data_IF_760636431503
#
_entry.id   IF_760636431503
#
_cell.length_a   1.000
_cell.length_b   1.000
_cell.length_c   1.000
_cell.angle_alpha   90.00
_cell.angle_beta   90.00
_cell.angle_gamma   90.00
#
_symmetry.space_group_name_H-M   'P 1'
#
loop_
_entity.id
_entity.type
_entity.pdbx_description
1 polymer ?
#
# COMPACT_ATOMS: atom_id res chain seq x y z
N UNK A 1 -11.08 -5.21 -19.47
CA UNK A 1 -12.08 -4.10 -18.63
C UNK A 1 -11.29 -2.85 -18.61
N UNK A 2 -11.78 -2.02 -18.92
CA UNK A 2 -11.03 -0.88 -19.38
C UNK A 2 -11.30 0.33 -17.91
N UNK A 3 -10.26 0.70 -17.04
CA UNK A 3 -10.16 1.81 -16.37
C UNK A 3 -9.89 2.77 -16.35
N UNK A 4 -11.12 3.68 -15.49
CA UNK A 4 -11.00 5.35 -15.35
C UNK A 4 -10.12 5.48 -15.08
N UNK A 5 -8.85 6.01 -15.25
CA UNK A 5 -7.35 6.79 -14.90
C UNK A 5 -6.76 7.93 -14.77
N UNK A 6 -6.28 8.54 -14.35
CA UNK A 6 -6.13 9.68 -13.32
C UNK A 6 -4.78 9.89 -13.16
N UNK A 7 -4.44 11.16 -13.27
CA UNK A 7 -2.90 11.77 -13.13
C UNK A 7 -2.84 11.31 -11.31
N UNK A 8 -1.88 11.43 -10.83
CA UNK A 8 -0.90 11.24 -9.58
C UNK A 8 -1.50 13.23 -8.56
N UNK A 9 -0.88 13.92 -9.85
CA UNK A 9 -1.85 15.14 -9.41
C UNK A 9 -3.36 15.00 -9.21
N UNK A 10 -4.16 14.65 -10.02
CA UNK A 10 -5.71 14.47 -10.12
C UNK A 10 -5.91 13.89 -8.63
N UNK A 11 -5.27 12.52 -8.46
CA UNK A 11 -5.81 11.75 -7.64
C UNK A 11 -5.22 12.32 -6.31
N UNK A 12 -4.62 13.27 -6.06
CA UNK A 12 -4.39 14.10 -4.93
C UNK A 12 -4.80 15.11 -4.62
N UNK A 13 -5.83 15.74 -5.58
CA UNK A 13 -6.64 16.74 -5.68
C UNK A 13 -7.94 16.40 -5.28
N UNK A 14 -8.44 15.02 -5.92
CA UNK A 14 -9.31 14.37 -5.58
C UNK A 14 -9.56 14.13 -4.12
N UNK A 15 -8.64 13.48 -3.51
CA UNK A 15 -8.62 12.84 -2.21
C UNK A 15 -8.35 14.37 -1.07
N UNK A 16 -8.07 15.33 -1.43
CA UNK A 16 -7.54 16.49 -0.75
C UNK A 16 -9.14 16.94 -0.73
N UNK A 17 -10.06 16.80 -1.57
CA UNK A 17 -11.02 17.86 -1.72
C UNK A 17 -12.26 16.85 -0.71
N UNK A 18 -12.22 15.55 -1.20
CA UNK A 18 -12.54 14.63 -0.28
C UNK A 18 -12.65 14.51 0.85
N UNK A 19 -11.50 14.98 1.01
CA UNK A 19 -11.16 15.15 3.00
C UNK A 19 -11.67 16.35 3.30
N UNK A 20 -11.19 17.87 2.69
CA UNK A 20 -12.18 18.62 3.30
C UNK A 20 -13.69 18.83 3.26
N UNK A 21 -14.38 18.27 2.70
CA UNK A 21 -15.71 17.91 2.06
C UNK A 21 -16.89 17.24 2.69
N UNK A 22 -16.09 15.98 3.08
CA UNK A 22 -17.19 14.43 3.00
C UNK A 22 -16.61 13.60 3.99
N UNK A 23 -15.18 13.39 4.03
CA UNK A 23 -14.72 12.38 4.69
C UNK A 23 -13.45 12.47 5.11
N UNK A 24 -13.17 12.43 6.62
CA UNK A 24 -12.36 12.70 7.56
C UNK A 24 -11.25 11.61 6.64
N UNK A 25 -10.34 11.73 6.74
CA UNK A 25 -8.86 11.23 6.43
C UNK A 25 -8.66 9.71 7.04
N UNK A 26 -9.00 9.51 8.37
CA UNK A 26 -8.76 8.34 8.63
C UNK A 26 -9.97 7.35 8.01
N UNK A 27 -10.65 7.75 8.05
CA UNK A 27 -12.27 6.47 7.76
C UNK A 27 -11.36 6.56 6.24
N UNK A 28 -11.06 7.25 5.32
CA UNK A 28 -10.56 7.39 4.16
C UNK A 28 -9.49 5.73 3.92
N UNK A 29 -8.73 6.37 4.73
CA UNK A 29 -7.34 5.03 5.04
C UNK A 29 -8.37 3.57 5.77
N UNK A 30 -9.10 3.81 6.53
CA UNK A 30 -9.57 2.36 7.21
C UNK A 30 -10.82 1.73 5.40
N UNK A 31 -11.45 2.15 5.15
CA UNK A 31 -11.59 2.05 3.99
C UNK A 31 -10.91 1.89 2.66
N UNK A 32 -9.64 2.06 2.49
CA UNK A 32 -8.36 1.14 1.73
C UNK A 32 -7.88 -0.14 2.62
N UNK A 33 -7.28 0.21 3.22
CA UNK A 33 -7.26 -1.10 4.45
C UNK A 33 -7.91 -2.40 4.15
N UNK A 34 -9.26 -1.97 3.96
CA UNK A 34 -10.38 -2.84 3.82
C UNK A 34 -10.88 -3.21 2.90
N UNK A 35 -10.19 -2.26 1.68
CA UNK A 35 -10.19 -2.52 0.03
C UNK A 35 -9.26 -3.66 -0.14
N UNK A 36 -8.30 -3.63 0.43
CA UNK A 36 -7.16 -4.25 0.55
C UNK A 36 -7.38 -5.78 0.46
N UNK A 37 -7.84 -5.70 2.28
CA UNK A 37 -8.45 -7.45 3.19
C UNK A 37 -9.30 -7.86 2.24
N UNK A 38 -10.65 -7.42 1.37
CA UNK A 38 -11.75 -8.03 0.60
C UNK A 38 -11.28 -8.86 -0.56
N UNK A 39 -9.77 -8.24 -0.93
CA UNK A 39 -9.15 -8.43 -2.35
C UNK A 39 -8.09 -9.79 -2.26
N UNK A 40 -7.59 -10.33 -1.02
CA UNK A 40 -6.39 -11.46 -0.95
C UNK A 40 -6.85 -12.42 0.21
N UNK A 41 -6.99 -13.48 -0.22
CA UNK A 41 -6.97 -14.45 0.89
C UNK A 41 -6.09 -15.23 1.90
N UNK A 42 -6.32 -14.38 2.68
CA UNK A 42 -5.57 -14.24 4.45
C UNK A 42 -5.42 -15.58 5.20
N UNK A 43 -6.31 -16.60 4.83
CA UNK A 43 -6.46 -17.82 6.01
C UNK A 43 -5.38 -18.37 5.95
N UNK A 44 -5.06 -18.82 7.17
CA UNK A 44 -3.78 -19.64 7.75
C UNK A 44 -2.85 -19.46 6.79
N UNK A 45 -2.55 -17.82 6.28
CA UNK A 45 -1.23 -17.85 5.75
C UNK A 45 -0.75 -16.54 6.73
N UNK A 46 0.59 -16.81 6.90
CA UNK A 46 1.46 -15.98 8.22
C UNK A 46 1.46 -14.47 6.92
N UNK A 47 1.28 -13.31 7.18
CA UNK A 47 1.78 -12.32 6.45
C UNK A 47 2.46 -11.13 7.11
N UNK A 48 3.61 -10.77 6.57
CA UNK A 48 4.31 -9.09 6.67
C UNK A 48 3.41 -8.10 6.15
N UNK A 49 3.27 -7.41 7.04
CA UNK A 49 2.97 -6.32 6.65
C UNK A 49 4.17 -5.06 6.19
N UNK A 50 4.94 -4.28 5.25
CA UNK A 50 6.26 -3.61 4.88
C UNK A 50 5.72 -2.61 5.07
N UNK A 51 5.93 -1.71 6.24
CA UNK A 51 5.65 -0.38 6.32
C UNK A 51 6.62 0.99 5.98
N UNK A 52 6.06 1.49 4.92
CA UNK A 52 7.39 3.00 5.08
C UNK A 52 6.48 3.80 5.80
N UNK A 53 7.13 5.24 5.74
CA UNK A 53 6.95 6.64 6.80
C UNK A 53 5.57 7.05 6.23
N UNK A 54 4.86 7.27 4.90
CA UNK A 54 3.87 7.73 4.92
C UNK A 54 2.61 7.31 4.57
N UNK A 55 1.56 8.01 4.01
CA UNK A 55 -0.04 7.28 4.09
C UNK A 55 -0.19 6.04 3.97
N UNK A 56 0.95 5.38 2.29
CA UNK A 56 0.71 4.06 2.30
C UNK A 56 0.83 3.42 2.94
N UNK A 57 1.73 3.50 4.22
CA UNK A 57 2.28 2.62 5.57
C UNK A 57 1.45 2.69 6.13
N UNK A 58 0.38 3.73 5.94
CA UNK A 58 -0.64 4.09 7.23
C UNK A 58 -2.10 2.89 6.68
N UNK A 59 -1.89 2.77 5.49
CA UNK A 59 -3.05 1.96 5.22
C UNK A 59 -2.68 0.56 5.49
N UNK A 60 -1.57 -0.07 5.56
CA UNK A 60 -1.03 -0.99 5.58
C UNK A 60 -1.09 -1.17 7.62
N UNK A 61 -0.80 -0.15 7.84
CA UNK A 61 -1.16 -0.05 9.70
C UNK A 61 -2.67 -0.41 9.81
N UNK A 62 -3.37 -0.07 9.10
CA UNK A 62 -4.60 -0.13 9.14
C UNK A 62 -4.99 -1.59 8.82
N UNK A 63 -4.34 -1.90 7.79
CA UNK A 63 -4.55 -3.34 6.83
C UNK A 63 -4.15 -4.39 8.01
N UNK A 64 -2.99 -4.32 8.91
CA UNK A 64 -2.51 -5.34 9.95
C UNK A 64 -3.76 -5.27 11.03
N UNK A 65 -4.14 -4.36 11.57
CA UNK A 65 -4.84 -4.04 12.43
C UNK A 65 -6.63 -4.81 12.07
N UNK A 66 -6.44 -5.03 10.92
CA UNK A 66 -7.87 -5.78 10.15
C UNK A 66 -7.54 -7.39 10.24
N UNK A 67 -6.44 -7.62 9.73
CA UNK A 67 -6.07 -9.17 9.39
C UNK A 67 -5.91 -9.80 11.34
N UNK A 68 -5.56 -9.00 11.90
CA UNK A 68 -5.68 -9.17 13.53
C UNK A 68 -7.02 -9.45 14.02
N UNK A 69 -7.58 -8.68 13.56
CA UNK A 69 -9.14 -8.70 13.97
C UNK A 69 -10.15 -9.90 13.37
N UNK A 70 -9.37 -10.62 12.80
CA UNK A 70 -9.92 -11.61 11.70
C UNK A 70 -9.18 -12.86 12.36
N UNK A 71 -8.43 -12.92 13.13
CA UNK A 71 -7.61 -13.77 13.87
C UNK A 71 -6.53 -14.60 12.58
N UNK A 72 -6.08 -13.74 12.08
CA UNK A 72 -5.01 -14.41 10.92
C UNK A 72 -3.56 -13.92 11.60
N UNK A 73 -2.27 -14.26 10.96
CA UNK A 73 -1.15 -14.37 11.77
C UNK A 73 -0.47 -13.31 10.97
N UNK A 74 -0.25 -11.58 11.37
CA UNK A 74 0.34 -10.63 10.52
C UNK A 74 1.47 -10.21 11.65
N UNK A 75 2.48 -9.65 11.09
CA UNK A 75 3.80 -8.80 11.35
C UNK A 75 3.42 -7.76 10.70
N UNK A 76 3.91 -6.56 11.49
CA UNK A 76 4.52 -5.60 10.78
C UNK A 76 5.86 -4.86 10.96
N UNK A 77 6.29 -5.00 9.78
CA UNK A 77 7.66 -4.78 9.26
C UNK A 77 7.64 -3.04 8.76
N UNK A 78 8.66 -2.39 10.07
CA UNK A 78 8.57 -0.72 9.55
C UNK A 78 10.10 -0.72 9.09
N UNK A 79 10.00 -0.01 8.02
CA UNK A 79 11.08 0.41 7.58
C UNK A 79 12.18 1.68 8.00
N UNK A 80 11.21 2.29 9.11
CA UNK A 80 11.96 3.63 10.13
C UNK A 80 10.67 3.53 11.07
N UNK A 81 11.08 4.95 11.70
CA UNK A 81 10.28 5.34 13.13
C UNK A 81 9.24 6.73 12.71
N UNK A 82 9.12 7.25 11.41
CA UNK A 82 8.26 8.10 10.84
C UNK A 82 7.25 7.48 10.70
N UNK A 83 6.21 8.10 11.20
CA UNK A 83 4.83 7.70 10.67
C UNK A 83 3.99 9.20 10.09
N UNK A 84 3.41 8.86 9.34
CA UNK A 84 2.10 9.89 8.95
C UNK A 84 1.04 10.11 10.18
N UNK A 85 0.34 11.10 10.21
CA UNK A 85 -0.39 11.62 11.40
C UNK A 85 -1.55 10.30 11.67
N UNK A 86 -2.02 10.33 10.31
CA UNK A 86 -4.06 8.88 10.41
C UNK A 86 -2.38 7.52 10.33
N UNK A 87 -1.37 7.40 9.99
CA UNK A 87 -0.52 6.45 9.48
C UNK A 87 -0.28 5.76 11.55
N UNK A 88 0.34 7.00 11.76
CA UNK A 88 0.20 7.07 13.93
C UNK A 88 -1.38 6.37 14.41
N UNK A 89 -2.28 7.03 14.23
CA UNK A 89 -3.26 6.64 14.64
C UNK A 89 -3.66 5.19 14.10
N UNK A 90 -3.29 4.83 13.09
CA UNK A 90 -3.91 3.08 12.80
C UNK A 90 -2.66 2.52 13.08
N UNK A 91 -1.25 2.90 13.19
CA UNK A 91 -0.48 1.88 13.74
C UNK A 91 -0.42 1.17 16.41
N UNK A 92 -0.79 2.49 16.23
CA UNK A 92 -1.35 2.32 17.59
C UNK A 92 -2.30 1.24 18.00
N UNK A 93 -3.55 1.39 16.82
CA UNK A 93 -4.68 0.44 17.24
C UNK A 93 -4.23 -0.65 16.81
N UNK A 94 -3.37 -0.98 15.76
CA UNK A 94 -2.56 -2.44 15.43
C UNK A 94 -1.57 -2.64 16.58
N UNK A 95 -0.98 -2.09 17.38
CA UNK A 95 -0.24 -2.56 18.37
C UNK A 95 -1.21 -3.23 19.78
N UNK A 96 -2.36 -1.80 20.02
CA UNK A 96 -3.70 -2.17 20.82
C UNK A 96 -3.79 -3.73 21.04
N UNK A 97 -4.27 -4.15 19.52
CA UNK A 97 -4.72 -5.81 19.32
C UNK A 97 -3.41 -6.66 19.45
N UNK A 98 -2.59 -6.17 19.48
CA UNK A 98 -1.54 -7.13 20.17
C UNK A 98 -0.92 -7.73 18.43
N UNK A 99 -0.72 -6.69 17.76
CA UNK A 99 0.32 -7.53 16.31
C UNK A 99 1.51 -7.12 16.61
N UNK A 100 2.19 -7.98 15.73
CA UNK A 100 4.08 -7.85 16.03
C UNK A 100 4.11 -6.78 15.46
N UNK A 101 5.50 -6.08 16.40
CA UNK A 101 5.65 -5.03 15.01
C UNK A 101 7.59 -5.14 15.60
N UNK A 102 8.20 -5.01 13.98
CA UNK A 102 9.79 -5.28 14.12
C UNK A 102 10.23 -4.18 13.04
N UNK A 103 11.30 -3.31 13.29
CA UNK A 103 12.00 -2.95 12.63
C UNK A 103 12.66 -3.82 11.14
N UNK A 104 12.49 -3.37 9.68
CA UNK A 104 13.43 -4.39 8.96
C UNK A 104 14.67 -3.58 9.24
N UNK A 105 15.88 -4.69 8.88
CA UNK A 105 17.55 -4.84 8.92
C UNK A 105 17.59 -6.01 7.84
N UNK A 106 19.49 -5.51 7.57
CA UNK A 106 19.98 -6.70 6.68
C UNK A 106 19.45 -8.05 6.85
N UNK A 107 19.49 -8.25 8.55
CA UNK A 107 19.04 -9.59 8.70
C UNK A 107 17.56 -10.14 8.32
N UNK A 108 16.95 -9.16 8.54
CA UNK A 108 15.43 -9.59 8.26
C UNK A 108 15.04 -10.85 6.86
N UNK A 109 14.58 -11.99 7.87
CA UNK A 109 14.25 -13.06 7.00
C UNK A 109 12.72 -12.75 6.81
N UNK A 110 12.65 -12.49 5.03
CA UNK A 110 10.98 -12.20 4.41
C UNK A 110 10.52 -14.10 4.43
N UNK A 111 11.39 -15.48 4.15
CA UNK A 111 11.16 -16.43 3.54
C UNK A 111 9.71 -17.43 4.75
N UNK A 112 10.09 -16.93 5.75
CA UNK A 112 8.90 -17.07 6.95
C UNK A 112 7.41 -16.74 6.31
N UNK A 113 7.12 -15.95 5.74
CA UNK A 113 6.01 -15.18 5.39
C UNK A 113 5.37 -15.72 4.19
N UNK A 114 3.93 -16.42 4.12
CA UNK A 114 3.27 -16.78 2.91
C UNK A 114 2.92 -15.36 2.19
N UNK A 115 3.01 -14.52 2.59
CA UNK A 115 2.76 -13.09 1.97
C UNK A 115 2.94 -12.14 2.12
N UNK A 116 3.48 -11.30 1.76
CA UNK A 116 3.83 -9.70 2.17
C UNK A 116 3.01 -8.79 0.73
N UNK A 117 2.85 -7.64 1.93
CA UNK A 117 2.43 -6.35 1.83
C UNK A 117 3.31 -5.26 1.76
N UNK A 118 3.07 -5.21 0.41
CA UNK A 118 3.82 -3.66 0.15
C UNK A 118 3.34 -2.37 0.63
N UNK A 119 3.96 -1.58 1.78
CA UNK A 119 2.97 -0.37 1.87
C UNK A 119 4.15 0.60 2.09
N UNK A 120 4.96 0.71 1.61
CA UNK A 120 6.41 1.08 1.47
C UNK A 120 6.00 2.70 0.90
N UNK A 121 5.82 2.94 -0.20
CA UNK A 121 5.76 4.05 -1.14
C UNK A 121 4.29 4.32 -1.23
N UNK A 122 3.75 5.47 -1.71
CA UNK A 122 2.72 5.36 -2.65
C UNK A 122 2.67 6.30 -3.55
N UNK A 123 1.66 7.09 -4.22
CA UNK A 123 1.82 7.77 -5.12
C UNK A 123 2.50 9.48 -5.16
N UNK A 124 2.46 9.74 -3.62
CA UNK A 124 3.82 11.11 -2.34
C UNK A 124 4.85 10.72 -3.31
N UNK A 125 5.39 9.76 -3.92
CA UNK A 125 6.80 9.34 -4.17
C UNK A 125 7.06 10.02 -5.69
N UNK A 126 8.83 10.65 -5.07
CA UNK A 126 9.21 11.78 -6.43
C UNK A 126 10.89 11.26 -6.00
N UNK A 127 11.71 11.20 -7.02
CA UNK A 127 13.00 10.79 -6.90
C UNK A 127 13.67 9.41 -6.84
N UNK A 128 14.52 9.63 -6.23
CA UNK A 128 15.19 8.26 -6.08
C UNK A 128 15.00 7.56 -4.73
N UNK A 129 14.97 6.50 -4.69
CA UNK A 129 14.56 5.35 -3.37
C UNK A 129 15.78 5.36 -2.94
N UNK A 130 15.04 5.35 -1.41
CA UNK A 130 16.36 5.90 -0.05
C UNK A 130 16.51 4.22 0.40
N UNK A 131 18.31 4.28 0.64
CA UNK A 131 18.87 2.99 0.54
C UNK A 131 17.64 1.86 1.49
N UNK A 132 16.88 2.72 2.79
CA UNK A 132 16.23 1.26 3.62
C UNK A 132 15.30 1.08 3.02
N UNK A 133 14.29 1.96 1.66
CA UNK A 133 13.27 1.12 0.96
C UNK A 133 13.85 0.26 0.15
N UNK A 134 15.04 0.78 -0.65
CA UNK A 134 15.52 -0.34 -1.65
C UNK A 134 15.90 -1.02 -1.12
N UNK A 135 16.72 -1.64 0.35
CA UNK A 135 16.87 -3.08 0.73
C UNK A 135 15.27 -3.71 1.06
N UNK A 136 14.38 -3.25 1.17
CA UNK A 136 12.76 -3.24 1.77
C UNK A 136 12.57 -3.90 -0.21
N UNK A 137 12.79 -3.38 -0.76
CA UNK A 137 11.68 -3.55 -2.46
C UNK A 137 12.75 -5.11 -2.51
N UNK A 138 14.00 -4.71 -2.17
CA UNK A 138 15.23 -6.10 -3.11
C UNK A 138 14.45 -7.28 -2.16
N UNK A 139 14.26 -7.37 -0.76
CA UNK A 139 14.00 -8.03 -0.40
C UNK A 139 13.13 -8.78 -0.54
N UNK A 140 11.78 -7.90 -0.97
CA UNK A 140 10.08 -8.49 -1.44
C UNK A 140 10.34 -9.37 -2.67
N UNK A 141 11.38 -8.78 -3.61
CA UNK A 141 11.53 -9.09 -4.95
C UNK A 141 11.90 -10.22 -5.17
N UNK A 142 12.98 -10.41 -4.11
CA UNK A 142 13.92 -12.14 -4.02
C UNK A 142 12.96 -12.95 -3.11
N UNK A 143 11.78 -12.75 -2.37
CA UNK A 143 10.77 -13.76 -1.73
C UNK A 143 10.55 -14.73 -3.07
N UNK A 144 9.71 -16.07 -2.49
CA UNK A 144 9.12 -16.50 -2.88
C UNK A 144 7.47 -16.58 -2.36
N UNK A 145 7.40 -15.15 -1.84
CA UNK A 145 5.81 -15.00 -0.98
C UNK A 145 5.01 -14.98 -2.34
N UNK A 146 3.47 -14.78 -1.89
CA UNK A 146 2.67 -14.31 -2.90
C UNK A 146 3.03 -12.40 -2.06
N UNK A 147 2.67 -11.89 -3.39
CA UNK A 147 3.05 -10.16 -3.03
C UNK A 147 2.03 -9.34 -3.50
N UNK A 148 1.66 -8.06 -2.48
CA UNK A 148 0.31 -7.34 -2.17
C UNK A 148 0.94 -6.04 -2.49
N UNK A 149 0.51 -5.41 -3.26
CA UNK A 149 0.96 -3.97 -3.43
C UNK A 149 0.36 -2.93 -3.05
N UNK A 150 -0.31 -2.34 -2.51
CA UNK A 150 -1.09 -1.44 -1.65
C UNK A 150 -0.98 0.08 -2.46
N UNK A 151 -2.07 0.62 -2.84
CA UNK A 151 -2.46 1.23 -4.02
C UNK A 151 -1.41 1.53 -5.42
N UNK A 152 0.08 1.16 -5.56
CA UNK A 152 0.72 1.26 -6.16
C UNK A 152 2.15 0.62 -5.93
N UNK A 153 2.65 0.12 -6.58
CA UNK A 153 3.76 -1.06 -6.48
C UNK A 153 4.84 0.24 -6.30
N UNK A 154 5.31 0.24 -4.89
CA UNK A 154 6.96 0.67 -4.50
C UNK A 154 7.65 0.89 -5.57
N UNK A 155 8.51 2.48 -5.50
CA UNK A 155 9.21 2.23 -6.72
C UNK A 155 8.05 2.88 -7.76
N UNK A 156 7.43 2.82 -8.25
CA UNK A 156 6.49 2.95 -9.41
C UNK A 156 6.46 4.53 -9.78
N UNK A 157 6.67 5.16 -10.67
CA UNK A 157 6.00 6.42 -11.15
C UNK A 157 4.36 6.23 -11.65
N UNK A 158 3.78 6.79 -10.81
CA UNK A 158 1.95 7.05 -10.73
C UNK A 158 1.37 7.47 -12.41
N UNK A 159 2.11 8.25 -13.11
CA UNK A 159 2.19 8.52 -13.74
C UNK A 159 2.65 8.07 -14.88
N UNK A 160 3.38 7.34 -15.13
CA UNK A 160 4.78 6.81 -16.46
C UNK A 160 4.96 5.08 -16.11
N UNK A 161 4.57 4.87 -15.20
CA UNK A 161 4.62 3.23 -14.72
C UNK A 161 6.13 2.74 -14.73
N UNK A 162 7.23 3.79 -14.64
CA UNK A 162 8.49 3.68 -14.76
C UNK A 162 9.38 3.74 -13.52
N UNK A 163 10.60 3.15 -12.86
CA UNK A 163 11.14 3.17 -11.85
C UNK A 163 12.41 2.56 -12.20
N UNK A 164 13.47 3.11 -11.37
CA UNK A 164 14.59 2.43 -11.39
C UNK A 164 15.24 0.74 -10.44
N UNK A 165 14.47 0.40 -9.41
CA UNK A 165 13.57 -0.38 -8.78
C UNK A 165 11.69 -0.42 -8.66
N UNK A 166 11.36 -1.92 -8.54
CA UNK A 166 9.53 -1.73 -8.80
C UNK A 166 9.78 -2.43 -8.06
N UNK A 167 8.57 -2.62 -7.16
CA UNK A 167 8.10 -4.37 -6.83
C UNK A 167 7.46 -4.95 -7.34
N UNK A 168 7.54 -5.74 -7.84
CA UNK A 168 7.18 -6.88 -8.18
C UNK A 168 5.69 -7.86 -7.08
N UNK A 169 4.37 -7.56 -7.94
CA UNK A 169 3.32 -8.12 -7.29
C UNK A 169 2.91 -9.30 -8.16
N UNK A 170 2.28 -9.85 -7.38
CA UNK A 170 0.68 -10.90 -7.77
C UNK A 170 -0.18 -9.94 -7.98
N UNK A 171 -0.29 -9.10 -7.33
CA UNK A 171 -2.23 -8.31 -7.04
C UNK A 171 -1.46 -6.76 -6.38
N UNK A 172 -1.91 -6.13 -7.14
CA UNK A 172 -1.76 -4.82 -6.89
C UNK A 172 -3.13 -4.12 -6.71
N UNK A 173 -3.73 -3.65 -5.41
CA UNK A 173 -4.83 -2.64 -5.31
C UNK A 173 -4.98 -1.60 -5.07
N UNK A 174 -5.61 -1.32 -6.49
CA UNK A 174 -5.09 0.15 -6.12
C UNK A 174 -6.26 1.15 -5.55
N UNK A 175 -6.05 2.38 -5.07
CA UNK A 175 -7.08 3.00 -4.34
C UNK A 175 -7.61 3.79 -4.50
N UNK A 176 -9.35 4.37 -4.80
CA UNK A 176 -9.95 5.10 -5.28
C UNK A 176 -9.73 5.28 -6.85
N UNK A 177 -8.52 5.56 -7.44
CA UNK A 177 -8.43 5.28 -8.99
C UNK A 177 -7.37 4.87 -9.12
N UNK A 178 -7.34 4.10 -10.33
CA UNK A 178 -6.28 3.94 -10.97
C UNK A 178 -5.08 4.63 -11.41
N UNK A 179 -3.70 4.62 -11.21
CA UNK A 179 -3.12 5.91 -11.51
C UNK A 179 -2.66 5.73 -13.07
N UNK A 180 -2.37 6.90 -13.89
CA UNK A 180 -1.63 6.68 -15.48
C UNK A 180 -1.03 5.34 -15.76
N UNK A 181 -0.07 5.27 -14.88
CA UNK A 181 1.44 4.72 -15.30
C UNK A 181 0.44 2.99 -15.31
N UNK A 182 0.16 3.13 -14.24
CA UNK A 182 -0.65 1.45 -13.79
C UNK A 182 -0.99 0.55 -15.11
N UNK A 183 -1.66 1.23 -15.83
CA UNK A 183 -1.88 0.83 -17.26
C UNK A 183 -0.72 0.65 -18.07
N UNK A 184 0.15 1.30 -18.33
CA UNK A 184 1.30 1.22 -19.38
C UNK A 184 1.78 0.08 -19.31
N UNK A 185 2.45 -0.28 -20.24
CA UNK A 185 3.39 -1.21 -20.96
C UNK A 185 4.51 -1.66 -19.77
N UNK A 186 4.94 -0.55 -19.56
CA UNK A 186 6.13 -0.70 -18.35
C UNK A 186 5.39 -1.20 -17.31
N UNK A 187 4.54 -0.92 -17.04
CA UNK A 187 3.86 -1.40 -15.56
C UNK A 187 3.11 -2.82 -15.45
N UNK A 188 2.96 -3.46 -16.54
CA UNK A 188 2.61 -5.03 -16.97
C UNK A 188 3.79 -5.87 -16.65
N UNK A 189 4.88 -5.22 -16.44
CA UNK A 189 6.47 -6.28 -16.48
C UNK A 189 6.30 -6.16 -14.77
N UNK A 190 5.76 -5.64 -14.21
CA UNK A 190 5.87 -5.40 -12.53
C UNK A 190 4.58 -5.98 -11.99
N UNK A 191 3.17 -5.42 -12.41
CA UNK A 191 1.94 -6.14 -11.80
C UNK A 191 1.54 -7.37 -12.67
N UNK A 192 0.92 -8.47 -12.02
CA UNK A 192 0.49 -9.47 -12.62
C UNK A 192 -1.09 -9.47 -12.37
N UNK A 193 -1.90 -8.83 -11.67
CA UNK A 193 -3.29 -8.70 -10.99
C UNK A 193 -3.25 -7.67 -11.17
N UNK A 194 -4.35 -6.45 -11.69
CA UNK A 194 -4.98 -5.40 -11.27
C UNK A 194 -5.82 -5.14 -10.71
N UNK A 195 -6.45 -5.17 -9.68
CA UNK A 195 -7.85 -4.35 -9.32
C UNK A 195 -7.89 -3.22 -8.31
N UNK A 196 -8.71 -2.44 -8.43
CA UNK A 196 -9.06 -0.83 -8.08
C UNK A 196 -10.29 -1.02 -7.27
N UNK A 197 -10.61 -0.15 -5.96
CA UNK A 197 -11.30 -0.43 -4.81
C UNK A 197 -11.74 0.66 -4.73
N UNK A 198 -13.28 1.24 -4.69
CA UNK A 198 -13.65 2.84 -4.50
C UNK A 198 -13.71 2.80 -2.95
N UNK A 199 -12.93 3.62 -2.17
CA UNK A 199 -12.93 4.50 -0.93
C UNK A 199 -14.02 5.37 -0.75
N UNK A 200 -14.68 5.92 -1.79
CA UNK A 200 -15.83 6.90 -1.60
C UNK A 200 -14.90 8.14 -1.92
N UNK A 201 -13.75 8.42 -3.10
CA UNK A 201 -13.19 9.62 -3.41
C UNK A 201 -14.01 10.09 -4.80
N UNK A 202 -14.72 11.44 -4.13
CA UNK A 202 -15.68 12.60 -4.95
C UNK A 202 -13.99 13.04 -6.62
N UNK A 203 -14.40 12.41 -7.29
CA UNK A 203 -13.88 12.48 -8.53
C UNK A 203 -13.91 14.09 -9.33
N UNK A 204 -13.86 14.17 -10.65
CA UNK A 204 -13.97 15.71 -11.25
C UNK A 204 -15.99 15.82 -11.16
N UNK A 205 -16.67 14.98 -11.81
CA UNK A 205 -17.89 14.62 -11.64
C UNK A 205 -18.18 15.15 -10.72
N UNK A 206 -18.16 15.77 -9.29
CA UNK A 206 -18.63 16.08 -7.79
C UNK A 206 -18.11 17.32 -7.40
N UNK A 207 -17.11 17.95 -8.56
CA UNK A 207 -16.97 19.39 -8.22
C UNK A 207 -17.65 20.40 -8.39
N UNK A 208 -18.99 20.50 -8.79
CA UNK A 208 -19.91 21.01 -9.21
C UNK A 208 -21.12 21.88 -8.14
#
# INVERSE_FOLDING_TARGET
MSFETVSVKQMRDYDKYTIENFCPSKTLMLRAAKGIYDNVDWKGKRTAVICGSGNNGGDGYALAGIIKDAGEDVTIIRTGDKFSEDGRYYYDIAIQKGVVDIMLSFDTDLSEYDILVDCLLGTGFTGEVRENILCAIEKINSSSSYVVSADINSGMNGDTGEGSIIVRSDITVSIGFVKNGMVSDNAKRYINKLVNVDIGICGAQHRN
#
